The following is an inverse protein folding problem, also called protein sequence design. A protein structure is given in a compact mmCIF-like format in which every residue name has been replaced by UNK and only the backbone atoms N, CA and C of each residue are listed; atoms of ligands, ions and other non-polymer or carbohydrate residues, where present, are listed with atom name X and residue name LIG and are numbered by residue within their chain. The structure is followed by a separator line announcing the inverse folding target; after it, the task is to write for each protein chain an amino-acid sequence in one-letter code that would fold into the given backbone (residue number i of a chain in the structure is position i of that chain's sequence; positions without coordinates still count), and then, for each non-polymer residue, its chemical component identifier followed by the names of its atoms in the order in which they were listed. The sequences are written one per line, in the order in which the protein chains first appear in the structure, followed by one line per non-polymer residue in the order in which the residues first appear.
data_IF_530798165518
#
_entry.id   IF_530798165518
#
_cell.length_a   1.000
_cell.length_b   1.000
_cell.length_c   1.000
_cell.angle_alpha   90.00
_cell.angle_beta   90.00
_cell.angle_gamma   90.00
#
_symmetry.space_group_name_H-M   'P 1'
#
loop_
_entity.id
_entity.type
_entity.pdbx_description
1 polymer ?
#
# COMPACT_ATOMS: atom_id res chain seq x y z
N UNK A 1 -20.75 3.46 40.67
CA UNK A 1 -20.20 4.43 39.76
C UNK A 1 -19.61 3.41 38.42
N UNK A 2 -20.74 3.38 37.72
CA UNK A 2 -20.48 2.41 36.31
C UNK A 2 -20.08 3.49 35.32
N UNK A 3 -19.07 3.28 34.68
CA UNK A 3 -18.60 3.98 33.74
C UNK A 3 -19.33 2.96 32.84
N UNK A 4 -19.97 3.64 31.75
CA UNK A 4 -21.07 3.32 30.68
C UNK A 4 -20.02 3.02 29.65
N UNK A 5 -19.34 2.20 29.09
CA UNK A 5 -18.63 1.76 27.70
C UNK A 5 -19.70 2.05 26.87
N UNK A 6 -19.98 3.73 26.53
CA UNK A 6 -20.92 3.47 25.09
C UNK A 6 -20.46 2.79 24.14
N UNK A 7 -21.02 1.79 23.38
CA UNK A 7 -20.72 0.81 22.54
C UNK A 7 -21.18 2.25 21.24
N UNK A 8 -19.98 2.36 20.21
CA UNK A 8 -19.92 2.85 18.92
C UNK A 8 -20.86 1.54 18.18
N UNK A 9 -22.17 1.42 18.11
CA UNK A 9 -22.39 1.00 16.92
C UNK A 9 -23.41 2.18 16.45
N UNK A 10 -22.20 3.00 15.99
CA UNK A 10 -22.19 4.12 14.84
C UNK A 10 -22.56 3.68 13.53
N UNK A 11 -23.85 3.42 12.87
CA UNK A 11 -24.75 3.29 11.83
C UNK A 11 -23.60 2.59 10.94
N UNK A 12 -23.58 1.12 11.05
CA UNK A 12 -22.82 0.15 9.97
C UNK A 12 -22.46 0.82 8.94
N UNK A 13 -21.26 1.51 8.23
CA UNK A 13 -20.78 1.53 6.85
C UNK A 13 -20.85 0.09 6.47
N UNK A 14 -21.74 0.50 5.35
CA UNK A 14 -22.61 -0.33 4.26
C UNK A 14 -20.60 -0.71 3.61
N UNK A 15 -20.17 -1.40 4.16
CA UNK A 15 -19.20 -1.85 3.12
C UNK A 15 -19.42 -2.34 2.15
N UNK A 16 -18.97 -1.86 0.78
CA UNK A 16 -19.86 -1.92 -0.81
C UNK A 16 -18.43 -2.75 -1.23
N UNK A 17 -19.28 -4.11 -2.06
CA UNK A 17 -17.63 -4.53 -2.31
C UNK A 17 -17.51 -3.60 -3.75
N UNK A 18 -16.23 -2.60 -4.28
CA UNK A 18 -15.86 -2.26 -5.18
C UNK A 18 -15.10 -2.88 -6.43
N UNK A 19 -14.66 -4.07 -6.28
CA UNK A 19 -14.01 -4.77 -7.00
C UNK A 19 -13.18 -5.99 -6.02
N UNK A 20 -12.21 -6.52 -6.82
CA UNK A 20 -11.25 -7.47 -6.35
C UNK A 20 -9.91 -7.07 -7.34
N UNK A 21 -8.73 -6.97 -6.04
CA UNK A 21 -7.01 -6.97 -6.51
C UNK A 21 -7.03 -8.19 -7.82
N UNK A 22 -6.54 -8.08 -9.02
CA UNK A 22 -6.32 -9.11 -9.73
C UNK A 22 -5.16 -9.64 -10.23
N UNK A 23 -4.20 -8.24 -9.10
CA UNK A 23 -2.23 -8.59 -9.31
C UNK A 23 -1.91 -7.66 -8.83
N UNK A 24 -0.68 -7.72 -8.03
CA UNK A 24 0.20 -6.75 -7.37
C UNK A 24 1.68 -6.39 -8.67
N UNK A 25 1.88 -5.30 -8.36
CA UNK A 25 3.32 -5.11 -9.01
C UNK A 25 4.07 -4.29 -8.30
N UNK A 26 5.55 -4.92 -8.13
CA UNK A 26 6.65 -4.42 -7.41
C UNK A 26 7.02 -3.84 -8.33
N UNK A 27 7.74 -1.92 -8.58
CA UNK A 27 8.52 -1.62 -9.11
C UNK A 27 10.10 -1.24 -8.09
N UNK A 28 10.78 -2.03 -8.15
CA UNK A 28 12.16 -1.92 -6.95
C UNK A 28 12.97 -0.61 -7.56
N UNK A 29 13.07 -0.70 -8.71
CA UNK A 29 13.85 0.09 -9.77
C UNK A 29 12.66 1.31 -10.76
N UNK A 30 12.97 2.67 -10.07
CA UNK A 30 12.35 3.55 -11.18
C UNK A 30 12.87 3.24 -12.89
N UNK A 31 11.50 3.20 -13.40
CA UNK A 31 11.58 3.21 -14.93
C UNK A 31 12.11 1.48 -15.90
N UNK A 32 11.93 0.47 -14.39
CA UNK A 32 12.84 -0.79 -14.67
C UNK A 32 11.03 -1.64 -14.77
N UNK A 33 11.17 -2.87 -15.34
CA UNK A 33 10.29 -3.97 -14.88
C UNK A 33 9.77 -4.17 -14.02
N UNK A 34 8.70 -4.52 -13.75
CA UNK A 34 8.17 -4.92 -12.55
C UNK A 34 8.43 -6.31 -12.07
N UNK A 35 8.30 -6.47 -11.16
CA UNK A 35 7.64 -8.51 -10.68
C UNK A 35 6.35 -8.26 -9.65
N UNK A 36 6.19 -9.36 -10.58
CA UNK A 36 4.51 -9.92 -9.75
C UNK A 36 4.51 -10.19 -8.43
N UNK A 37 3.73 -9.98 -7.77
CA UNK A 37 3.44 -10.37 -6.61
C UNK A 37 2.45 -10.85 -5.74
N UNK A 38 2.42 -11.64 -4.90
CA UNK A 38 1.56 -13.04 -4.23
C UNK A 38 0.54 -11.82 -3.44
N UNK A 39 1.41 -11.04 -2.47
CA UNK A 39 1.08 -10.22 -1.22
C UNK A 39 2.23 -9.43 -1.07
N UNK A 40 2.26 -8.46 -0.02
CA UNK A 40 3.21 -7.00 0.00
C UNK A 40 2.58 -6.63 1.39
N UNK A 41 3.38 -5.86 2.16
CA UNK A 41 3.03 -5.10 3.32
C UNK A 41 3.05 -3.47 2.57
N UNK A 42 1.86 -3.30 3.46
CA UNK A 42 1.64 -1.55 2.94
C UNK A 42 1.85 -0.72 3.96
N UNK A 43 2.82 0.31 4.27
CA UNK A 43 3.38 1.70 5.22
C UNK A 43 2.56 2.77 4.76
N UNK A 44 2.60 3.80 5.32
CA UNK A 44 2.47 5.16 5.18
C UNK A 44 3.21 5.42 3.73
N UNK A 45 4.48 4.96 3.14
CA UNK A 45 5.48 5.35 2.19
C UNK A 45 4.77 4.35 0.82
N UNK A 46 3.96 3.65 1.26
CA UNK A 46 3.27 2.58 -0.18
C UNK A 46 3.92 1.09 0.17
N UNK A 47 4.04 0.51 -1.13
CA UNK A 47 4.61 -0.95 -0.81
C UNK A 47 5.82 -0.98 -0.28
N UNK A 48 5.91 -2.04 0.44
CA UNK A 48 7.53 -2.39 1.03
C UNK A 48 8.32 -2.69 -0.35
N UNK A 49 9.41 -1.99 -0.09
CA UNK A 49 10.41 -2.04 -1.19
C UNK A 49 10.06 -1.54 -2.74
N UNK A 50 9.07 -1.06 -3.08
CA UNK A 50 8.68 -0.22 -4.18
C UNK A 50 9.66 1.24 -4.33
N UNK A 51 9.78 1.18 -5.65
CA UNK A 51 10.48 2.56 -6.42
C UNK A 51 11.42 3.03 -5.63
N UNK A 52 12.31 1.88 -4.38
CA UNK A 52 13.59 2.79 -3.66
C UNK A 52 14.79 3.04 -4.62
N UNK A 53 15.36 2.65 -5.56
CA UNK A 53 16.01 3.24 -6.02
C UNK A 53 16.34 3.71 -7.92
N UNK A 54 16.56 4.20 -8.45
CA UNK A 54 16.57 5.18 -10.16
C UNK A 54 18.33 4.97 -10.06
N UNK A 55 18.38 4.81 -11.75
CA UNK A 55 19.44 5.08 -12.65
C UNK A 55 19.98 6.86 -11.98
N UNK A 56 21.12 7.19 -12.01
CA UNK A 56 21.93 8.49 -11.95
C UNK A 56 22.93 8.40 -12.92
N UNK A 57 23.09 9.45 -13.74
CA UNK A 57 24.47 9.41 -14.59
C UNK A 57 25.27 9.95 -13.82
N UNK A 58 26.60 8.72 -13.44
CA UNK A 58 27.68 9.42 -12.49
C UNK A 58 28.15 10.63 -13.46
N UNK A 59 29.23 11.31 -13.26
CA UNK A 59 30.28 12.51 -13.89
C UNK A 59 30.06 13.47 -14.76
N UNK A 60 28.64 13.82 -14.48
CA UNK A 60 27.82 15.22 -14.84
C UNK A 60 28.07 15.80 -13.33
N UNK A 61 29.18 16.69 -13.51
CA UNK A 61 28.92 18.40 -12.58
C UNK A 61 28.07 19.15 -12.59
#
# INVERSE_FOLDING_TARGET
MALEHDSLQGRGAHHVEVGRVVALWRYPVKSMGAESLEEVDISWHGLAGDRRWAFIRGGVE
#
